data_IF_413346481548
#
_entry.id   IF_413346481548
#
_cell.length_a   1.000
_cell.length_b   1.000
_cell.length_c   1.000
_cell.angle_alpha   90.00
_cell.angle_beta   90.00
_cell.angle_gamma   90.00
#
_symmetry.space_group_name_H-M   'P 1'
#
loop_
_entity.id
_entity.type
_entity.pdbx_description
1 polymer ?
#
# COMPACT_ATOMS: atom_id res chain seq x y z
N UNK A 1 4.08 -3.32 15.72
CA UNK A 1 3.68 -4.76 14.72
C UNK A 1 4.50 -4.97 13.60
N UNK A 2 5.11 -3.83 12.75
CA UNK A 2 6.21 -4.49 11.65
C UNK A 2 7.49 -5.54 11.92
N UNK A 3 8.00 -4.98 13.20
CA UNK A 3 9.06 -5.62 13.95
C UNK A 3 8.16 -7.09 14.14
N UNK A 4 7.31 -7.55 14.50
CA UNK A 4 6.29 -8.71 14.74
C UNK A 4 6.39 -9.74 13.16
N UNK A 5 6.07 -8.80 12.16
CA UNK A 5 6.24 -9.71 11.04
C UNK A 5 7.66 -9.42 10.65
N UNK A 6 8.28 -8.57 10.34
CA UNK A 6 9.71 -9.32 10.42
C UNK A 6 10.65 -10.49 10.94
N UNK A 7 9.82 -11.00 12.08
CA UNK A 7 10.44 -12.13 13.05
C UNK A 7 9.55 -13.23 12.73
N UNK A 8 8.86 -13.23 11.42
CA UNK A 8 8.21 -14.28 10.81
C UNK A 8 8.98 -15.20 9.78
N UNK A 9 8.80 -16.35 9.77
CA UNK A 9 9.39 -17.21 8.73
C UNK A 9 8.45 -17.04 7.39
N UNK A 10 7.24 -16.36 7.17
CA UNK A 10 6.54 -15.90 6.49
C UNK A 10 7.76 -15.81 4.89
N UNK A 11 7.15 -16.20 3.47
CA UNK A 11 7.98 -15.97 2.56
C UNK A 11 7.84 -15.09 1.57
N UNK A 12 6.33 -14.29 2.07
CA UNK A 12 5.95 -12.81 1.42
C UNK A 12 5.64 -12.09 2.78
N UNK A 13 6.51 -11.17 3.21
CA UNK A 13 6.25 -10.40 4.27
C UNK A 13 5.43 -9.00 3.52
N UNK A 14 4.07 -8.98 3.75
CA UNK A 14 3.81 -7.53 3.13
C UNK A 14 2.90 -6.82 4.30
N UNK A 15 2.46 -5.25 3.95
CA UNK A 15 1.81 -4.41 4.87
C UNK A 15 0.94 -4.33 3.73
N UNK A 16 -0.41 -4.40 4.28
CA UNK A 16 -1.81 -3.38 3.82
C UNK A 16 -2.02 -2.32 4.48
N UNK A 17 -1.64 -1.27 4.19
CA UNK A 17 -2.16 0.27 4.16
C UNK A 17 -3.97 0.40 3.83
N UNK A 18 -4.75 -0.44 4.61
CA UNK A 18 -6.09 -0.33 4.09
C UNK A 18 -7.21 -0.46 5.33
N UNK A 19 -8.34 0.51 5.62
CA UNK A 19 -7.89 1.87 4.95
C UNK A 19 -6.55 2.83 5.49
N UNK A 20 -6.26 3.87 4.11
CA UNK A 20 -5.12 4.75 4.17
C UNK A 20 -6.27 6.01 4.70
N UNK A 21 -6.41 6.07 5.74
CA UNK A 21 -7.32 7.69 6.17
C UNK A 21 -6.45 9.15 6.14
N UNK A 22 -4.82 8.62 6.61
CA UNK A 22 -3.93 10.24 6.62
C UNK A 22 -2.48 9.21 6.36
N UNK A 23 -1.87 10.32 6.31
CA UNK A 23 -0.15 9.83 6.84
C UNK A 23 0.09 9.21 7.89
N UNK A 24 0.98 8.43 7.56
CA UNK A 24 1.42 7.15 8.53
C UNK A 24 2.87 7.76 8.99
N UNK A 25 3.50 8.56 8.72
CA UNK A 25 4.51 8.86 8.76
C UNK A 25 5.93 7.96 8.25
N UNK A 26 6.95 8.39 8.95
CA UNK A 26 7.90 7.20 8.59
C UNK A 26 7.83 6.19 8.54
N UNK A 27 8.10 5.30 7.50
CA UNK A 27 8.37 3.59 8.23
C UNK A 27 9.36 3.15 7.97
N UNK A 28 9.84 2.21 8.64
CA UNK A 28 10.62 1.43 8.38
C UNK A 28 10.66 0.27 7.21
N UNK A 29 10.62 0.19 5.97
CA UNK A 29 10.23 -0.70 5.78
C UNK A 29 11.52 -2.43 5.30
N UNK A 30 12.25 -1.98 5.96
CA UNK A 30 13.57 -3.03 5.91
C UNK A 30 13.06 -4.27 6.15
N UNK A 31 13.19 -5.20 5.54
CA UNK A 31 12.51 -6.68 5.49
C UNK A 31 11.48 -7.35 5.46
N UNK A 32 10.43 -5.90 4.42
CA UNK A 32 9.10 -5.92 3.64
C UNK A 32 9.11 -6.20 2.61
N UNK A 33 8.51 -6.99 1.62
CA UNK A 33 8.57 -7.31 0.60
C UNK A 33 7.77 -6.75 -0.38
N UNK A 34 6.37 -6.25 0.14
CA UNK A 34 5.55 -5.81 -0.79
C UNK A 34 4.80 -4.69 -0.09
N UNK A 35 4.36 -3.26 -0.30
CA UNK A 35 3.12 -2.87 0.32
C UNK A 35 2.23 -2.66 -0.96
N UNK A 36 0.86 -2.19 0.04
CA UNK A 36 -0.33 -2.84 -0.77
C UNK A 36 -0.98 -1.38 -0.28
N UNK A 37 -1.68 -0.41 -0.55
CA UNK A 37 -2.55 1.22 -0.47
C UNK A 37 -3.85 0.71 -0.88
N UNK A 38 -4.87 1.37 -0.16
CA UNK A 38 -6.33 0.89 -0.72
C UNK A 38 -6.96 2.14 0.50
N UNK A 39 -7.86 3.28 -0.19
CA UNK A 39 -8.76 3.39 0.22
C UNK A 39 -10.08 2.87 0.67
N UNK A 40 -11.28 3.21 1.70
CA UNK A 40 -12.23 2.90 2.31
C UNK A 40 -13.43 2.84 2.19
N UNK A 41 -13.84 1.36 1.45
CA UNK A 41 -15.24 1.28 0.30
C UNK A 41 -16.43 1.14 1.10
N UNK A 42 -17.78 2.12 0.77
CA UNK A 42 -19.25 1.53 1.33
C UNK A 42 -19.23 2.88 1.52
N UNK A 43 -20.82 2.66 2.27
CA UNK A 43 -21.68 3.73 2.63
C UNK A 43 -20.54 4.51 3.99
N UNK A 44 -20.57 5.86 4.05
CA UNK A 44 -20.23 6.72 4.75
C UNK A 44 -18.32 6.27 4.84
N UNK A 45 -17.78 5.81 3.42
CA UNK A 45 -16.08 5.92 2.88
C UNK A 45 -15.71 6.86 3.43
N UNK A 46 -14.47 7.29 4.07
CA UNK A 46 -13.65 8.41 3.91
C UNK A 46 -12.89 8.65 2.97
N UNK A 47 -12.74 9.83 2.49
CA UNK A 47 -11.71 10.32 1.44
C UNK A 47 -10.20 9.77 1.71
N UNK A 48 -9.34 8.93 0.88
CA UNK A 48 -8.62 9.13 1.13
C UNK A 48 -7.37 10.13 0.15
N UNK A 49 -6.24 10.72 1.18
CA UNK A 49 -5.71 11.88 0.31
C UNK A 49 -4.36 10.95 -0.62
N UNK A 50 -4.54 11.94 -1.51
CA UNK A 50 -3.52 11.73 -2.12
C UNK A 50 -1.88 12.06 -2.38
N UNK A 51 -1.61 12.92 -1.39
CA UNK A 51 -0.29 12.83 -0.57
C UNK A 51 -0.14 12.07 0.20
N UNK A 52 -0.93 11.10 0.82
CA UNK A 52 -0.53 10.11 1.40
C UNK A 52 -0.45 8.87 0.85
N UNK A 53 -0.79 8.54 -0.38
CA UNK A 53 -0.72 7.77 -1.06
C UNK A 53 0.87 7.92 -1.43
N UNK A 54 1.09 9.13 -1.89
CA UNK A 54 2.29 9.29 -2.43
C UNK A 54 3.79 9.39 -1.45
N UNK A 55 3.12 9.69 0.22
CA UNK A 55 4.64 9.78 0.89
C UNK A 55 4.72 8.20 1.19
N UNK A 56 3.89 6.82 0.83
CA UNK A 56 4.14 5.67 1.14
C UNK A 56 5.19 5.05 0.00
N UNK A 57 4.30 5.76 -1.43
CA UNK A 57 5.23 5.23 -2.63
C UNK A 57 6.43 5.69 -2.46
N UNK A 58 6.97 6.76 -2.02
CA UNK A 58 8.04 7.20 -2.15
C UNK A 58 9.17 6.56 -1.20
N UNK A 59 8.22 6.47 0.10
CA UNK A 59 9.08 5.68 1.16
C UNK A 59 9.55 4.07 0.19
N UNK A 60 7.99 3.21 -0.45
CA UNK A 60 8.81 2.34 -0.97
C UNK A 60 10.14 2.01 -2.27
N UNK A 61 9.67 3.45 -2.87
CA UNK A 61 11.41 3.68 -3.64
C UNK A 61 12.34 3.86 -3.12
N UNK A 62 12.39 4.57 -2.00
CA UNK A 62 13.88 4.42 -1.31
C UNK A 62 13.89 3.19 -0.68
N UNK A 63 13.53 2.34 -0.18
CA UNK A 63 13.38 0.88 0.55
C UNK A 63 14.02 -0.31 -0.81
N UNK A 64 13.24 0.36 -2.02
CA UNK A 64 13.32 -0.56 -3.04
C UNK A 64 12.63 -1.76 -2.79
N UNK A 65 11.32 -1.34 -2.08
CA UNK A 65 10.05 -2.36 -2.01
C UNK A 65 8.95 -2.37 -2.86
N UNK A 66 8.25 -3.93 -3.62
CA UNK A 66 7.60 -3.20 -4.64
C UNK A 66 5.76 -2.68 -3.94
N UNK A 67 5.85 -1.59 -4.73
CA UNK A 67 4.41 -1.06 -4.59
C UNK A 67 3.20 -1.43 -5.53
N UNK A 68 1.81 -1.61 -4.34
CA UNK A 68 1.01 -1.93 -5.35
C UNK A 68 -0.27 -0.79 -4.83
N UNK A 69 -0.86 -0.28 -5.96
CA UNK A 69 -1.95 0.58 -5.27
C UNK A 69 -3.24 -0.10 -5.80
N UNK A 70 -4.10 -0.56 -5.11
CA UNK A 70 -5.38 -1.02 -5.08
C UNK A 70 -6.40 -0.38 -5.67
N UNK A 71 -6.73 0.95 -4.93
CA UNK A 71 -7.85 1.37 -5.17
C UNK A 71 -8.30 2.80 -4.29
N UNK A 72 -8.81 3.72 -4.69
CA UNK A 72 -9.10 4.82 -4.09
C UNK A 72 -9.95 4.72 -3.02
N UNK A 73 -10.88 3.77 -3.00
CA UNK A 73 -12.57 3.30 -1.96
C UNK A 73 -13.18 4.30 -2.70
N UNK A 74 -14.77 4.80 -1.63
CA UNK A 74 -15.52 5.55 -2.12
C UNK A 74 -16.59 4.27 -2.05
N UNK A 75 -17.77 5.30 -1.99
CA UNK A 75 -19.35 4.82 -2.45
C UNK A 75 -19.12 3.82 -3.57
N UNK A 76 -18.77 4.20 -4.53
CA UNK A 76 -18.94 3.85 -5.83
C UNK A 76 -17.35 3.04 -6.07
N UNK A 77 -16.75 2.13 -5.46
CA UNK A 77 -15.53 1.52 -5.77
C UNK A 77 -14.83 1.58 -6.63
N UNK A 78 -15.88 0.99 -8.20
CA UNK A 78 -15.43 0.24 -9.31
C UNK A 78 -15.02 1.72 -9.84
N UNK A 79 -15.63 2.91 -9.98
CA UNK A 79 -15.38 4.18 -10.85
C UNK A 79 -14.56 5.32 -10.05
N UNK A 80 -14.53 5.14 -9.05
CA UNK A 80 -12.85 5.86 -8.70
C UNK A 80 -11.54 4.87 -9.47
N UNK A 81 -11.43 4.05 -9.46
CA UNK A 81 -10.39 3.12 -10.32
C UNK A 81 -9.26 3.03 -9.48
N UNK A 82 -7.77 2.64 -10.23
CA UNK A 82 -6.78 2.23 -9.58
C UNK A 82 -5.47 2.75 -10.54
N UNK A 83 -5.88 4.02 -10.63
CA UNK A 83 -5.00 5.46 -11.36
C UNK A 83 -4.41 5.70 -10.27
N UNK A 84 -3.33 6.35 -9.88
CA UNK A 84 -2.43 7.30 -9.46
C UNK A 84 -1.18 7.68 -10.53
N UNK A 85 -1.40 8.88 -10.67
CA UNK A 85 -0.82 10.06 -11.57
C UNK A 85 -0.93 9.06 -12.88
N UNK A 86 -1.96 9.22 -13.29
CA UNK A 86 -2.00 8.94 -14.89
C UNK A 86 -1.64 6.80 -15.07
N UNK A 87 -1.42 6.55 -14.22
CA UNK A 87 -1.26 5.02 -14.80
C UNK A 87 -1.35 3.71 -13.36
N UNK A 88 -1.72 2.54 -13.66
CA UNK A 88 -1.70 1.84 -12.39
C UNK A 88 -0.22 1.30 -11.92
N UNK A 89 -0.13 1.22 -10.73
CA UNK A 89 0.87 0.40 -9.77
C UNK A 89 0.69 -0.65 -9.40
N UNK A 90 0.81 -2.05 -10.01
CA UNK A 90 0.86 -3.29 -9.95
C UNK A 90 1.68 -4.30 -9.11
N UNK A 91 2.69 -3.74 -8.99
CA UNK A 91 4.08 -4.49 -8.40
C UNK A 91 3.85 -5.58 -7.83
N UNK A 92 4.70 -6.47 -7.46
CA UNK A 92 4.74 -7.57 -7.15
C UNK A 92 5.77 -8.23 -6.36
N UNK A 93 6.19 -9.03 -5.26
CA UNK A 93 7.44 -9.21 -4.38
C UNK A 93 8.10 -10.09 -5.29
N UNK A 94 9.61 -10.23 -5.62
CA UNK A 94 10.05 -10.66 -6.74
C UNK A 94 10.62 -12.46 -5.94
N UNK A 95 10.39 -12.40 -4.52
CA UNK A 95 10.63 -13.84 -4.45
C UNK A 95 9.75 -14.79 -3.34
N UNK A 96 8.38 -14.08 -4.05
CA UNK A 96 7.24 -15.61 -3.35
C UNK A 96 7.46 -16.72 -3.62
N UNK A 97 8.19 -17.16 -4.54
CA UNK A 97 8.83 -18.42 -5.33
C UNK A 97 9.81 -19.36 -5.23
N UNK A 98 10.86 -18.44 -4.53
CA UNK A 98 11.97 -19.71 -4.00
C UNK A 98 12.12 -20.38 -2.90
#
# INVERSE_FOLDING_TARGET
RIDNLRKTNANVKFISFEPLIGSVGKINLNGIHWVIVGGESGPGSRPMLEESVLEIKNQCEEYSVPFFFKQWGGVRKKNNGRTLLNKTWDEMPVNALS
#
